data_IF_367475887370
#
_entry.id   IF_367475887370
#
_cell.length_a   1.000
_cell.length_b   1.000
_cell.length_c   1.000
_cell.angle_alpha   90.00
_cell.angle_beta   90.00
_cell.angle_gamma   90.00
#
_symmetry.space_group_name_H-M   'P 1'
#
loop_
_entity.id
_entity.type
_entity.pdbx_description
1 polymer ?
#
# COMPACT_ATOMS: atom_id res chain seq x y z
N UNK A 1 8.02 -2.88 -21.82
CA UNK A 1 7.02 -3.93 -21.66
C UNK A 1 6.15 -3.62 -20.63
N UNK A 2 4.57 -4.24 -20.44
CA UNK A 2 3.47 -3.27 -19.71
C UNK A 2 3.97 -4.91 -18.77
N UNK A 3 4.43 -4.99 -17.14
CA UNK A 3 5.20 -5.65 -16.68
C UNK A 3 4.01 -6.76 -15.83
N UNK A 4 2.60 -6.22 -15.18
CA UNK A 4 1.15 -6.52 -14.98
C UNK A 4 -0.13 -6.40 -15.95
N UNK A 5 0.13 -6.21 -17.18
CA UNK A 5 -0.87 -6.55 -18.35
C UNK A 5 -1.71 -7.50 -18.60
N UNK A 6 -2.88 -6.60 -18.32
CA UNK A 6 -4.30 -7.72 -18.34
C UNK A 6 -4.62 -8.52 -16.75
N UNK A 7 -3.73 -8.40 -16.10
CA UNK A 7 -3.59 -9.12 -14.27
C UNK A 7 -4.40 -7.92 -13.64
N UNK A 8 -5.51 -9.28 -12.93
CA UNK A 8 -6.60 -8.54 -11.79
C UNK A 8 -5.64 -8.00 -10.98
N UNK A 9 -5.79 -6.87 -9.91
CA UNK A 9 -4.85 -6.95 -9.01
C UNK A 9 -5.97 -5.96 -8.01
N UNK A 10 -5.88 -6.68 -6.49
CA UNK A 10 -7.08 -5.80 -5.41
C UNK A 10 -5.74 -5.34 -4.80
N UNK A 11 -5.81 -3.71 -4.10
CA UNK A 11 -5.07 -2.86 -3.62
C UNK A 11 -5.86 -2.35 -2.36
N UNK A 12 -5.66 -2.82 -1.32
CA UNK A 12 -5.91 -2.54 0.20
C UNK A 12 -5.67 -0.98 0.49
N UNK A 13 -6.11 -0.39 0.96
CA UNK A 13 -5.77 1.36 1.16
C UNK A 13 -5.64 1.94 -0.15
N UNK A 14 -6.30 2.07 -0.70
CA UNK A 14 -5.54 2.16 -2.38
C UNK A 14 -6.48 4.26 -2.34
N UNK A 15 -7.23 4.33 -1.47
CA UNK A 15 -7.98 5.76 -2.05
C UNK A 15 -6.83 7.03 -1.53
N UNK A 16 -5.27 6.51 -1.03
CA UNK A 16 -4.66 7.36 -0.32
C UNK A 16 -3.06 6.99 -0.42
N UNK A 17 -2.16 7.92 0.03
CA UNK A 17 -1.01 7.46 0.14
C UNK A 17 -0.31 6.59 -0.76
N UNK A 18 0.63 5.52 -0.39
CA UNK A 18 1.24 4.58 -1.15
C UNK A 18 0.40 3.63 -1.88
N UNK A 19 -0.83 3.17 -1.57
CA UNK A 19 -1.69 2.15 -1.67
C UNK A 19 -2.19 3.01 -3.47
N UNK A 20 -2.83 4.02 -3.71
CA UNK A 20 -2.76 5.44 -4.46
C UNK A 20 -1.88 5.07 -5.38
N UNK A 21 -0.70 5.52 -5.38
CA UNK A 21 0.64 5.43 -6.02
C UNK A 21 0.58 3.91 -6.61
N UNK A 22 0.83 2.89 -5.92
CA UNK A 22 0.63 1.28 -6.47
C UNK A 22 -0.38 1.70 -7.47
N UNK A 23 -1.40 1.96 -7.21
CA UNK A 23 -2.49 1.78 -7.77
C UNK A 23 -2.73 2.35 -9.13
N UNK A 24 -2.23 3.71 -9.37
CA UNK A 24 -1.66 4.66 -10.14
C UNK A 24 -0.80 3.88 -11.00
N UNK A 25 0.37 3.08 -10.79
CA UNK A 25 1.46 2.85 -11.54
C UNK A 25 0.91 1.37 -12.26
N UNK A 26 -0.26 0.51 -11.18
CA UNK A 26 -0.68 -1.04 -12.15
C UNK A 26 -1.53 -0.74 -13.25
N UNK A 27 -2.09 0.58 -12.92
CA UNK A 27 -2.92 0.99 -14.09
C UNK A 27 -2.28 1.50 -15.97
N UNK A 28 -1.40 2.23 -15.54
CA UNK A 28 -0.36 2.70 -16.36
C UNK A 28 0.22 1.44 -17.21
N UNK A 29 0.26 0.48 -16.18
CA UNK A 29 0.92 -0.79 -16.23
C UNK A 29 -0.08 -2.01 -17.48
N UNK A 30 -1.17 -1.76 -17.12
CA UNK A 30 -2.34 -2.26 -17.89
C UNK A 30 -3.09 -3.25 -17.04
N UNK A 31 -2.64 -3.34 -15.83
CA UNK A 31 -3.90 -4.35 -15.02
C UNK A 31 -5.07 -3.58 -14.82
N UNK A 32 -5.63 -4.80 -14.50
CA UNK A 32 -7.22 -4.15 -14.28
C UNK A 32 -7.35 -4.20 -12.60
N UNK A 33 -7.63 -2.69 -12.24
CA UNK A 33 -7.13 -2.55 -10.37
C UNK A 33 -8.40 -2.16 -10.01
N UNK A 34 -8.48 -2.91 -8.71
CA UNK A 34 -9.86 -3.10 -7.42
C UNK A 34 -9.23 -2.64 -6.50
N UNK A 35 -9.42 -1.04 -5.91
CA UNK A 35 -8.73 -0.14 -4.93
C UNK A 35 -9.79 -0.54 -3.57
N UNK A 36 -9.69 -1.18 -2.70
CA UNK A 36 -10.57 -0.77 -1.65
C UNK A 36 -10.20 -0.07 -0.61
N UNK A 37 -10.76 0.66 0.24
CA UNK A 37 -10.36 1.69 1.56
C UNK A 37 -11.85 1.78 2.62
N UNK A 38 -11.90 2.37 3.70
CA UNK A 38 -12.81 3.10 4.41
C UNK A 38 -13.09 4.59 3.92
N UNK A 39 -12.43 5.25 3.17
CA UNK A 39 -12.55 6.82 2.90
C UNK A 39 -13.33 6.78 1.19
N UNK A 40 -15.08 6.15 1.39
CA UNK A 40 -15.52 5.95 0.27
C UNK A 40 -14.91 7.40 -1.35
N UNK A 41 -15.66 8.53 -0.54
CA UNK A 41 -15.18 9.76 -1.26
C UNK A 41 -14.41 9.83 -1.94
N UNK A 42 -13.06 9.55 -1.54
CA UNK A 42 -11.67 9.39 -1.95
C UNK A 42 -11.45 8.51 -3.04
N UNK A 43 -11.95 6.96 -2.20
CA UNK A 43 -12.10 5.83 -3.08
C UNK A 43 -12.52 6.57 -4.56
N UNK A 44 -13.81 6.90 -4.64
CA UNK A 44 -14.38 6.94 -5.29
C UNK A 44 -13.90 7.89 -6.90
N UNK A 45 -13.58 8.88 -5.85
CA UNK A 45 -12.73 10.27 -6.67
C UNK A 45 -11.56 9.37 -7.50
N UNK A 46 -11.05 8.98 -6.73
CA UNK A 46 -9.25 8.29 -7.35
C UNK A 46 -9.43 7.05 -8.09
N UNK A 47 -10.82 6.31 -8.05
CA UNK A 47 -11.10 5.16 -9.28
C UNK A 47 -12.05 5.79 -10.18
N UNK A 48 -12.54 6.91 -10.31
CA UNK A 48 -13.03 7.52 -11.60
C UNK A 48 -11.91 8.42 -12.10
N UNK A 49 -10.95 8.95 -11.51
CA UNK A 49 -9.86 9.68 -12.22
C UNK A 49 -8.71 8.32 -13.20
N UNK A 50 -8.48 7.27 -12.12
CA UNK A 50 -7.80 5.98 -12.84
C UNK A 50 -8.11 5.24 -13.97
N UNK A 51 -9.82 5.40 -14.04
CA UNK A 51 -10.20 4.17 -14.75
C UNK A 51 -10.62 3.01 -14.41
N UNK A 52 -10.47 2.49 -12.98
CA UNK A 52 -10.17 1.49 -12.13
C UNK A 52 -12.08 1.32 -11.31
N UNK A 53 -11.94 0.08 -10.99
CA UNK A 53 -12.82 -0.02 -9.68
C UNK A 53 -12.14 0.29 -7.93
N UNK A 54 -13.75 0.78 -7.59
CA UNK A 54 -13.37 1.22 -6.14
C UNK A 54 -14.66 0.23 -5.30
N UNK A 55 -13.92 -0.59 -4.39
CA UNK A 55 -15.06 -1.49 -3.56
C UNK A 55 -14.54 -0.74 -1.99
N UNK A 56 -16.07 -0.29 -0.76
CA UNK A 56 -15.71 0.27 0.19
C UNK A 56 -15.05 -1.44 1.05
N UNK A 57 -14.12 -0.72 1.79
CA UNK A 57 -13.58 -2.30 2.47
C UNK A 57 -13.45 -2.10 4.24
N UNK A 58 -13.76 -2.58 5.00
CA UNK A 58 -13.43 -2.77 6.05
C UNK A 58 -11.97 -4.00 5.98
N UNK A 59 -10.31 -3.62 6.03
CA UNK A 59 -9.91 -5.18 5.77
C UNK A 59 -10.12 -5.57 7.50
N UNK A 60 -10.15 -5.20 8.21
CA UNK A 60 -10.14 -6.06 9.96
C UNK A 60 -11.46 -6.82 9.94
N UNK A 61 -12.74 -6.72 8.91
CA UNK A 61 -14.22 -7.54 8.57
C UNK A 61 -13.42 -8.75 7.76
N UNK A 62 -13.12 -9.82 8.39
CA UNK A 62 -13.36 -11.07 7.30
C UNK A 62 -14.47 -11.71 6.77
N UNK A 63 -15.93 -11.05 7.13
CA UNK A 63 -16.93 -11.17 5.99
C UNK A 63 -16.65 -10.67 4.69
N UNK A 64 -16.48 -9.52 4.51
CA UNK A 64 -15.96 -8.47 3.26
C UNK A 64 -15.12 -9.04 2.55
N UNK A 65 -13.71 -9.53 2.89
CA UNK A 65 -12.82 -10.08 2.46
C UNK A 65 -13.31 -10.86 0.92
N UNK A 66 -14.42 -12.09 1.68
CA UNK A 66 -14.82 -13.16 1.00
C UNK A 66 -15.84 -12.62 0.31
N UNK A 67 -16.91 -11.38 0.13
CA UNK A 67 -17.79 -10.59 -0.57
C UNK A 67 -16.95 -9.91 -1.45
N UNK A 68 -15.66 -9.47 -0.94
CA UNK A 68 -14.99 -8.39 -2.29
C UNK A 68 -14.26 -9.74 -3.02
N UNK A 69 -13.50 -10.15 -3.00
CA UNK A 69 -12.99 -11.66 -3.51
C UNK A 69 -13.94 -12.48 -4.43
N UNK A 70 -15.22 -12.41 -4.30
CA UNK A 70 -15.81 -13.21 -4.87
C UNK A 70 -16.70 -11.99 -6.15
N UNK A 71 -16.27 -10.89 -5.48
CA UNK A 71 -17.17 -9.79 -6.48
C UNK A 71 -16.20 -9.67 -7.90
N UNK A 72 -14.85 -9.70 -7.27
CA UNK A 72 -13.53 -9.66 -8.40
C UNK A 72 -13.51 -10.57 -9.47
N UNK A 73 -13.92 -11.78 -8.57
CA UNK A 73 -14.27 -12.95 -9.41
C UNK A 73 -15.10 -13.14 -10.44
N UNK A 74 -16.26 -12.60 -10.04
CA UNK A 74 -17.80 -12.48 -11.19
C UNK A 74 -17.42 -11.29 -12.13
N UNK A 75 -16.15 -10.28 -12.05
CA UNK A 75 -16.66 -9.48 -12.37
C UNK A 75 -15.49 -9.39 -13.92
N UNK A 76 -14.12 -9.59 -12.74
CA UNK A 76 -13.32 -9.51 -13.76
C UNK A 76 -12.39 -11.02 -13.86
N UNK A 77 -12.74 -11.93 -14.01
CA UNK A 77 -12.52 -13.27 -13.47
C UNK A 77 -11.86 -13.61 -12.37
N UNK A 78 -10.62 -13.73 -12.50
CA UNK A 78 -9.88 -14.55 -11.14
C UNK A 78 -8.39 -13.12 -10.30
N UNK A 79 -9.00 -13.42 -9.53
CA UNK A 79 -7.75 -12.39 -8.94
C UNK A 79 -6.41 -12.97 -8.96
N UNK A 80 -5.22 -12.21 -9.55
CA UNK A 80 -4.17 -12.71 -9.89
C UNK A 80 -3.13 -11.54 -8.95
N UNK A 81 -3.39 -10.46 -8.68
CA UNK A 81 -2.29 -9.66 -7.63
C UNK A 81 -3.28 -9.24 -6.35
N UNK A 82 -2.93 -9.31 -5.11
CA UNK A 82 -3.42 -9.04 -4.08
C UNK A 82 -2.06 -7.96 -3.31
N UNK A 83 -2.21 -6.94 -3.12
CA UNK A 83 -1.40 -5.99 -2.35
C UNK A 83 -2.12 -5.30 -0.99
N UNK A 84 -1.49 -6.20 -0.23
CA UNK A 84 -2.11 -5.74 1.05
C UNK A 84 -1.68 -4.37 1.90
N UNK A 85 -2.15 -3.17 1.39
CA UNK A 85 -1.37 -2.05 2.15
C UNK A 85 -2.32 -1.01 2.62
N UNK A 86 -3.18 -1.58 2.94
CA UNK A 86 -3.79 -0.62 3.90
C UNK A 86 -4.02 -0.80 5.42
N UNK A 87 -3.23 0.26 5.83
CA UNK A 87 -2.97 1.05 7.20
C UNK A 87 -3.87 1.92 7.74
N UNK A 88 -3.84 2.82 8.85
CA UNK A 88 -4.21 3.53 9.49
C UNK A 88 -3.41 4.85 10.06
N UNK A 89 -3.00 5.93 10.37
CA UNK A 89 -2.34 6.87 10.89
C UNK A 89 -2.73 7.36 12.01
N UNK A 90 -1.61 7.15 13.09
CA UNK A 90 -1.80 7.18 14.38
C UNK A 90 -0.78 8.52 15.55
N UNK A 91 -1.21 9.43 15.92
CA UNK A 91 -0.37 10.39 17.06
C UNK A 91 0.94 9.94 17.26
N UNK A 92 2.63 10.50 17.77
CA UNK A 92 3.45 9.75 18.16
C UNK A 92 3.53 11.00 19.11
N UNK A 93 3.74 10.48 20.36
CA UNK A 93 4.26 11.01 21.50
C UNK A 93 3.90 10.04 23.02
N UNK A 94 5.36 8.93 23.44
CA UNK A 94 5.39 8.71 24.99
C UNK A 94 5.00 7.34 24.74
N UNK A 95 5.06 6.29 24.13
CA UNK A 95 4.35 5.13 24.37
C UNK A 95 5.75 3.94 25.21
N UNK A 96 5.17 3.38 26.12
CA UNK A 96 5.64 2.53 26.85
C UNK A 96 4.80 1.25 27.08
N UNK A 97 5.77 0.21 26.93
CA UNK A 97 5.20 -1.30 27.29
C UNK A 97 4.37 -1.15 28.52
N UNK A 98 4.62 -0.78 29.45
CA UNK A 98 4.01 -1.24 30.94
C UNK A 98 3.18 -0.37 31.08
N UNK A 99 2.35 1.02 30.04
CA UNK A 99 1.26 1.68 30.19
C UNK A 99 0.56 2.02 28.66
N UNK A 100 1.20 1.22 27.57
CA UNK A 100 0.55 1.29 26.35
C UNK A 100 -0.30 0.35 26.24
N UNK A 101 -2.09 0.89 25.98
CA UNK A 101 -3.23 0.30 26.11
C UNK A 101 -3.25 -0.61 24.77
N UNK A 102 -4.17 -1.47 24.59
CA UNK A 102 -4.47 -2.13 23.88
C UNK A 102 -4.50 -1.44 22.32
N UNK A 103 -5.15 -0.22 22.24
CA UNK A 103 -5.59 0.94 21.47
C UNK A 103 -4.40 1.53 20.77
N UNK A 104 -3.44 1.64 21.91
CA UNK A 104 -2.21 2.85 21.29
C UNK A 104 -0.99 1.61 20.52
N UNK A 105 -1.19 0.04 21.23
CA UNK A 105 -0.49 -1.05 20.39
C UNK A 105 -1.05 -1.10 18.87
N UNK A 106 -2.09 -1.10 18.87
CA UNK A 106 -2.76 -0.49 17.39
C UNK A 106 -2.66 0.26 16.85
N UNK A 107 -2.14 1.63 17.30
CA UNK A 107 -1.87 2.86 16.99
C UNK A 107 -0.25 2.48 15.95
N UNK A 108 0.21 1.81 17.31
CA UNK A 108 1.90 1.76 16.73
C UNK A 108 2.36 0.71 15.36
N UNK A 109 1.15 -0.42 15.33
CA UNK A 109 1.14 -1.11 14.18
C UNK A 109 0.95 -0.66 12.99
N UNK A 110 0.19 0.62 13.22
CA UNK A 110 -0.57 1.69 12.07
C UNK A 110 1.01 2.37 11.39
N UNK A 111 1.43 2.83 11.97
CA UNK A 111 2.82 3.76 11.25
C UNK A 111 4.00 2.83 10.69
N UNK A 112 3.70 1.74 10.88
CA UNK A 112 5.16 0.50 10.29
C UNK A 112 4.49 0.43 8.69
N UNK A 113 3.05 0.44 8.25
CA UNK A 113 2.51 0.43 7.25
C UNK A 113 2.55 1.52 6.14
N UNK A 114 2.64 2.52 6.60
CA UNK A 114 2.00 3.76 5.38
C UNK A 114 3.41 4.90 5.20
N UNK A 115 4.19 4.87 6.15
CA UNK A 115 5.29 5.74 5.99
C UNK A 115 5.41 7.40 5.97
N UNK A 116 3.98 7.96 6.29
CA UNK A 116 3.63 9.24 6.15
C UNK A 116 4.35 9.99 7.55
N UNK A 117 5.57 10.91 7.08
CA UNK A 117 5.80 11.29 8.27
C UNK A 117 5.34 13.50 7.81
N UNK A 118 5.07 14.34 9.05
CA UNK A 118 5.08 15.54 8.57
C UNK A 118 6.42 16.09 8.38
N UNK A 119 6.18 17.07 7.41
CA UNK A 119 7.25 18.02 6.90
C UNK A 119 8.42 18.29 7.39
N UNK A 120 8.65 18.65 9.08
CA UNK A 120 9.80 18.70 10.13
C UNK A 120 10.03 17.31 10.06
N UNK A 121 9.69 16.21 10.13
CA UNK A 121 10.45 14.70 10.18
C UNK A 121 10.86 14.77 8.48
N UNK A 122 10.30 14.88 7.65
CA UNK A 122 11.16 14.81 6.09
C UNK A 122 12.60 15.44 6.54
N UNK A 123 12.87 16.24 6.21
CA UNK A 123 14.01 17.30 6.74
C UNK A 123 14.97 16.53 7.36
N UNK A 124 14.96 16.25 9.04
CA UNK A 124 15.26 15.35 9.76
C UNK A 124 15.96 13.65 9.26
N UNK A 125 14.95 13.63 8.13
CA UNK A 125 15.16 11.75 7.97
C UNK A 125 16.37 12.29 6.45
N UNK A 126 15.99 13.01 5.74
CA UNK A 126 16.76 13.38 4.84
C UNK A 126 18.22 13.31 5.06
N UNK A 127 19.01 14.16 5.92
CA UNK A 127 20.29 14.00 6.26
C UNK A 127 20.95 12.87 7.25
N UNK A 128 20.09 11.71 7.32
CA UNK A 128 20.57 10.47 7.71
C UNK A 128 20.33 9.61 7.22
N UNK A 129 19.80 9.61 5.36
CA UNK A 129 19.68 9.05 4.19
C UNK A 129 20.88 8.51 3.60
N UNK A 130 21.22 7.57 3.40
CA UNK A 130 22.51 7.66 2.59
C UNK A 130 22.76 7.88 1.40
N UNK A 131 21.10 7.73 0.15
CA UNK A 131 20.81 8.49 -0.90
C UNK A 131 20.61 9.90 -0.63
N UNK A 132 20.46 10.52 0.50
CA UNK A 132 20.29 11.63 0.51
C UNK A 132 19.14 12.80 0.02
N UNK A 133 17.75 11.77 -0.54
CA UNK A 133 16.63 12.14 -0.64
C UNK A 133 15.29 11.51 -0.06
N UNK A 134 14.24 12.00 0.25
CA UNK A 134 13.16 11.30 0.64
C UNK A 134 12.40 10.87 -0.53
N UNK A 135 11.92 9.47 -0.24
CA UNK A 135 11.28 8.39 -0.95
C UNK A 135 9.81 9.01 -1.71
N UNK A 136 9.59 8.93 -2.91
CA UNK A 136 8.11 9.47 -3.73
C UNK A 136 7.54 7.91 -3.36
N UNK A 137 6.30 7.93 -3.53
CA UNK A 137 5.09 6.99 -4.12
C UNK A 137 5.99 5.81 -5.03
N UNK A 138 6.25 6.68 -5.94
CA UNK A 138 7.05 5.93 -7.22
C UNK A 138 8.12 4.82 -6.74
N UNK A 139 8.62 4.92 -5.66
CA UNK A 139 9.99 4.18 -5.35
C UNK A 139 9.46 3.48 -4.56
N UNK A 140 8.41 3.36 -4.03
CA UNK A 140 7.50 1.83 -3.39
C UNK A 140 6.92 1.03 -4.55
N UNK A 141 6.39 2.02 -5.48
CA UNK A 141 5.19 1.17 -6.38
C UNK A 141 6.36 0.64 -7.36
N UNK A 142 7.72 1.31 -7.43
CA UNK A 142 8.35 0.11 -8.87
C UNK A 142 8.84 -1.27 -8.04
N UNK A 143 9.55 -1.37 -6.81
CA UNK A 143 9.48 -2.69 -6.00
C UNK A 143 8.24 -3.59 -6.28
N UNK A 144 7.19 -2.81 -5.53
CA UNK A 144 6.13 -3.78 -5.71
C UNK A 144 5.63 -4.22 -7.01
N UNK A 145 5.88 -3.37 -7.94
CA UNK A 145 5.32 -3.77 -9.67
C UNK A 145 6.30 -5.06 -9.72
N UNK A 146 7.39 -4.65 -9.78
CA UNK A 146 8.47 -6.15 -9.85
C UNK A 146 7.91 -7.50 -9.17
N UNK A 147 7.66 -7.39 -8.11
CA UNK A 147 7.08 -8.90 -7.04
C UNK A 147 6.17 -9.13 -7.49
N UNK A 148 5.32 -8.46 -7.99
CA UNK A 148 4.20 -9.45 -8.49
C UNK A 148 4.03 -9.69 -10.30
N UNK A 149 5.34 -8.82 -10.89
CA UNK A 149 5.06 -9.36 -12.14
C UNK A 149 5.87 -11.38 -12.56
N UNK A 150 5.92 -11.11 -13.46
CA UNK A 150 6.48 -12.69 -13.83
C UNK A 150 7.94 -12.75 -13.99
N UNK A 151 8.53 -11.78 -13.70
CA UNK A 151 10.36 -11.16 -13.91
C UNK A 151 10.56 -11.70 -12.39
N UNK A 152 9.77 -12.08 -11.44
CA UNK A 152 9.56 -12.07 -9.91
C UNK A 152 9.25 -13.61 -9.98
N UNK A 153 8.97 -14.62 -10.37
CA UNK A 153 7.99 -15.56 -10.91
C UNK A 153 8.64 -16.71 -9.89
N UNK A 154 9.97 -16.45 -9.50
CA UNK A 154 10.76 -17.44 -8.47
C UNK A 154 11.15 -16.63 -7.27
N UNK A 155 10.95 -15.74 -6.80
CA UNK A 155 10.94 -14.91 -5.89
C UNK A 155 9.76 -14.46 -4.81
N UNK A 156 10.21 -15.70 -3.65
CA UNK A 156 9.21 -15.74 -2.49
C UNK A 156 9.36 -15.82 -1.28
N UNK A 157 8.59 -15.18 -0.22
CA UNK A 157 9.19 -15.41 1.21
C UNK A 157 10.55 -14.47 1.78
N UNK A 158 10.57 -13.29 0.47
CA UNK A 158 11.64 -12.34 0.94
C UNK A 158 11.26 -10.89 1.33
N UNK A 159 11.68 -9.97 2.26
CA UNK A 159 11.53 -8.92 2.50
C UNK A 159 12.59 -7.89 2.02
N UNK A 160 11.91 -7.03 0.65
CA UNK A 160 12.85 -5.85 0.03
C UNK A 160 12.52 -4.85 0.45
N UNK A 161 13.52 -4.19 1.00
CA UNK A 161 13.51 -2.69 1.78
C UNK A 161 13.99 -1.81 0.68
N UNK A 162 13.01 -0.94 0.96
CA UNK A 162 13.36 0.18 -0.07
C UNK A 162 13.21 1.61 0.78
N UNK A 163 13.73 2.08 1.60
CA UNK A 163 14.03 3.09 2.24
C UNK A 163 15.37 3.99 2.47
N UNK A 164 15.60 4.17 1.25
CA UNK A 164 17.07 5.36 0.58
C UNK A 164 17.96 4.97 1.38
N UNK A 165 18.60 3.20 2.22
CA UNK A 165 19.49 3.51 3.37
C UNK A 165 19.60 3.53 4.41
N UNK A 166 18.09 4.06 4.86
CA UNK A 166 17.94 4.72 6.31
C UNK A 166 18.48 3.33 7.23
N UNK A 167 18.01 1.55 6.65
CA UNK A 167 18.36 0.63 7.75
C UNK A 167 20.01 0.37 7.95
N UNK A 168 20.79 1.17 6.99
CA UNK A 168 22.17 0.60 6.90
C UNK A 168 22.68 1.53 8.50
N UNK A 169 21.61 2.09 9.25
CA UNK A 169 22.01 2.47 10.28
C UNK A 169 21.98 2.32 11.69
N UNK A 170 21.11 1.01 11.09
CA UNK A 170 20.44 0.48 12.35
C UNK A 170 21.62 -1.42 12.75
#
# INVERSE_FOLDING_TARGET
MKRVADKVALITGGASGLGAGIAKRFVAEGARVVITDLQEDKGQALAYELGCQFLQQDVVDEQQWSTIVKQIEIEHGALRILVNNAGVEGPFEGADPENTTLSDWRKIQQVNVEGVSPQEYRDRFEARLPQGEYQTKNDVASPVLFLVSDEARHITGTKLVVDGGGTLGS
#
